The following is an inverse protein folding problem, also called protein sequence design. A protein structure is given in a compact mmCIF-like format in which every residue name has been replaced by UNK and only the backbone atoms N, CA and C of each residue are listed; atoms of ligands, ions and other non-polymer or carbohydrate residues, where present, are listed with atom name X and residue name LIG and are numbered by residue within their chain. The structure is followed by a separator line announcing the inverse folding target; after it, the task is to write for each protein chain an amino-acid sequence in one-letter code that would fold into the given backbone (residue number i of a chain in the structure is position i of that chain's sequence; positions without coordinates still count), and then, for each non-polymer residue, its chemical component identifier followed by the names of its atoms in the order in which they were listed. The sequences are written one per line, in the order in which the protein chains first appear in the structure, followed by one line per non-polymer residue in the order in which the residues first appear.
data_IF_472762839540
#
_entry.id   IF_472762839540
#
_cell.length_a   1.000
_cell.length_b   1.000
_cell.length_c   1.000
_cell.angle_alpha   90.00
_cell.angle_beta   90.00
_cell.angle_gamma   90.00
#
_symmetry.space_group_name_H-M   'P 1'
#
loop_
_entity.id
_entity.type
_entity.pdbx_description
1 polymer ?
#
# COMPACT_ATOMS: atom_id res chain seq x y z
N UNK A 1 -37.56 -31.69 24.31
CA UNK A 1 -36.26 -32.47 23.53
C UNK A 1 -36.46 -32.15 22.50
N UNK A 2 -37.49 -32.36 21.61
CA UNK A 2 -37.19 -32.12 19.92
C UNK A 2 -36.94 -30.75 19.22
N UNK A 3 -37.48 -29.52 19.99
CA UNK A 3 -37.06 -28.16 19.84
C UNK A 3 -35.37 -27.89 20.37
N UNK A 4 -34.83 -28.72 21.15
CA UNK A 4 -33.36 -28.47 21.76
C UNK A 4 -32.59 -29.10 20.60
N UNK A 5 -32.89 -30.11 20.36
CA UNK A 5 -31.44 -30.73 19.00
C UNK A 5 -32.03 -29.79 17.53
N UNK A 6 -33.27 -29.38 17.22
CA UNK A 6 -33.56 -28.55 15.62
C UNK A 6 -32.54 -27.20 16.34
N UNK A 7 -32.50 -26.42 17.44
CA UNK A 7 -31.65 -25.47 17.84
C UNK A 7 -30.71 -25.73 17.87
N UNK A 8 -30.23 -26.92 17.94
CA UNK A 8 -28.66 -26.99 18.34
C UNK A 8 -27.91 -27.26 16.37
N UNK A 9 -29.06 -28.14 15.47
CA UNK A 9 -28.76 -28.31 14.42
C UNK A 9 -28.90 -26.66 13.57
N UNK A 10 -28.96 -26.18 13.96
CA UNK A 10 -29.38 -24.29 13.51
C UNK A 10 -28.36 -23.70 13.88
N UNK A 11 -28.22 -23.85 15.53
CA UNK A 11 -26.33 -23.38 15.59
C UNK A 11 -25.21 -23.77 15.15
N UNK A 12 -25.60 -24.97 14.47
CA UNK A 12 -23.98 -25.77 13.70
C UNK A 12 -24.10 -25.29 12.75
N UNK A 13 -25.29 -25.18 11.53
CA UNK A 13 -25.68 -24.32 10.42
C UNK A 13 -24.83 -22.94 10.36
N UNK A 14 -25.23 -22.09 11.38
CA UNK A 14 -24.92 -20.71 11.88
C UNK A 14 -23.05 -20.79 12.18
N UNK A 15 -22.98 -21.30 12.87
CA UNK A 15 -21.47 -21.84 12.93
C UNK A 15 -20.08 -22.02 11.95
N UNK A 16 -20.87 -22.91 11.11
CA UNK A 16 -20.39 -23.18 9.95
C UNK A 16 -20.33 -21.79 8.64
N UNK A 17 -21.11 -21.28 8.68
CA UNK A 17 -21.51 -20.03 7.55
C UNK A 17 -20.68 -19.12 8.56
N UNK A 18 -20.99 -18.68 9.96
CA UNK A 18 -19.33 -17.96 10.28
C UNK A 18 -17.97 -18.26 10.03
N UNK A 19 -17.54 -19.47 10.25
CA UNK A 19 -16.38 -19.79 10.21
C UNK A 19 -15.55 -19.76 8.31
N UNK A 20 -16.79 -20.19 7.84
CA UNK A 20 -16.57 -19.83 6.03
C UNK A 20 -16.00 -17.98 6.10
N UNK A 21 -17.16 -17.45 6.57
CA UNK A 21 -17.04 -15.85 6.60
C UNK A 21 -15.37 -15.39 6.94
N UNK A 22 -15.36 -15.67 8.17
CA UNK A 22 -14.23 -15.85 8.93
C UNK A 22 -12.99 -16.09 7.90
N UNK A 23 -12.71 -17.35 7.52
CA UNK A 23 -11.78 -17.77 6.17
C UNK A 23 -11.69 -16.90 4.85
N UNK A 24 -13.24 -16.10 5.04
CA UNK A 24 -13.08 -15.46 3.66
C UNK A 24 -12.38 -13.96 3.81
N UNK A 25 -12.59 -13.57 5.24
CA UNK A 25 -12.16 -12.23 5.90
C UNK A 25 -10.56 -12.55 5.84
N UNK A 26 -10.07 -13.70 6.46
CA UNK A 26 -8.79 -13.84 6.67
C UNK A 26 -8.09 -14.09 5.37
N UNK A 27 -8.16 -14.56 4.49
CA UNK A 27 -7.79 -14.57 2.73
C UNK A 27 -7.94 -12.58 2.57
N UNK A 28 -8.89 -12.49 2.53
CA UNK A 28 -8.71 -11.12 2.03
C UNK A 28 -7.91 -9.86 2.74
N UNK A 29 -8.03 -10.02 4.03
CA UNK A 29 -6.81 -9.52 5.15
C UNK A 29 -5.40 -9.81 4.54
N UNK A 30 -5.04 -10.89 4.51
CA UNK A 30 -3.51 -11.19 3.53
C UNK A 30 -3.42 -10.92 2.39
N UNK A 31 -4.64 -10.64 1.41
CA UNK A 31 -4.11 -9.98 0.37
C UNK A 31 -3.89 -8.74 0.51
N UNK A 32 -4.78 -7.85 1.59
CA UNK A 32 -4.68 -6.61 1.79
C UNK A 32 -3.20 -6.05 2.69
N UNK A 33 -2.62 -7.36 3.11
CA UNK A 33 -1.20 -6.81 3.75
C UNK A 33 -0.51 -6.91 2.89
N UNK A 34 -0.18 -7.99 1.97
CA UNK A 34 0.94 -7.77 0.41
C UNK A 34 0.37 -7.05 -0.15
N UNK A 35 -0.77 -6.40 -0.57
CA UNK A 35 -0.84 -5.21 -1.25
C UNK A 35 -0.29 -3.94 -0.76
N UNK A 36 -0.42 -3.76 1.08
CA UNK A 36 0.03 -2.58 1.57
C UNK A 36 1.46 -2.88 1.48
N UNK A 37 2.07 -4.07 1.35
CA UNK A 37 3.80 -4.25 1.22
C UNK A 37 4.24 -4.06 -0.32
N UNK A 38 3.32 -3.96 -1.13
CA UNK A 38 3.77 -3.95 -2.48
C UNK A 38 3.75 -2.34 -2.62
N UNK A 39 2.80 -1.87 -1.94
CA UNK A 39 2.36 -0.31 -1.65
C UNK A 39 3.75 0.37 -1.14
N UNK A 40 4.16 -0.03 -0.27
CA UNK A 40 5.50 0.50 0.39
C UNK A 40 6.55 0.57 -0.36
N UNK A 41 6.83 -0.53 -1.26
CA UNK A 41 7.82 -0.52 -1.93
C UNK A 41 8.04 0.38 -3.35
N UNK A 42 6.69 0.47 -3.89
CA UNK A 42 6.85 1.55 -5.21
C UNK A 42 6.73 2.66 -4.36
N UNK A 43 6.37 3.05 -3.02
CA UNK A 43 6.75 4.53 -2.95
C UNK A 43 7.80 4.65 -2.30
N UNK A 44 8.48 3.58 -1.92
CA UNK A 44 10.16 3.70 -1.75
C UNK A 44 10.98 4.11 -3.12
N UNK A 45 10.51 3.76 -3.94
CA UNK A 45 10.75 3.68 -5.36
C UNK A 45 10.34 5.12 -6.39
N UNK A 46 9.50 5.63 -5.80
CA UNK A 46 9.20 6.77 -5.77
C UNK A 46 9.68 7.82 -5.07
N UNK A 47 10.17 7.58 -3.79
CA UNK A 47 10.87 8.46 -3.19
C UNK A 47 11.96 8.75 -3.39
N UNK A 48 12.50 7.75 -4.20
CA UNK A 48 14.17 7.51 -4.33
C UNK A 48 14.09 8.49 -5.86
N UNK A 49 13.15 8.58 -6.45
CA UNK A 49 13.11 8.90 -8.08
C UNK A 49 13.17 10.59 -7.32
N UNK A 50 12.05 10.61 -7.36
CA UNK A 50 11.71 12.36 -6.06
C UNK A 50 12.50 12.75 -5.68
N UNK A 51 13.26 12.13 -5.22
CA UNK A 51 14.63 12.61 -4.30
C UNK A 51 16.35 12.87 -5.46
N UNK A 52 16.36 12.03 -6.67
CA UNK A 52 16.96 12.21 -7.56
C UNK A 52 16.87 13.39 -8.17
N UNK A 53 15.50 14.05 -8.63
CA UNK A 53 14.65 14.52 -9.20
C UNK A 53 15.12 15.89 -9.11
N UNK A 54 14.64 16.11 -7.84
CA UNK A 54 15.00 17.63 -7.04
C UNK A 54 16.71 17.72 -7.43
N UNK A 55 17.98 17.05 -7.14
CA UNK A 55 19.13 16.97 -7.58
C UNK A 55 19.56 17.72 -8.46
N UNK A 56 18.74 17.14 -9.96
CA UNK A 56 18.74 17.39 -10.96
C UNK A 56 18.50 18.64 -11.12
N UNK A 57 17.12 19.19 -10.63
CA UNK A 57 16.74 20.36 -10.45
C UNK A 57 17.56 21.57 -10.15
N UNK A 58 18.04 21.42 -8.68
CA UNK A 58 18.66 22.02 -7.83
C UNK A 58 20.59 22.56 -8.71
N UNK A 59 20.81 21.48 -9.49
CA UNK A 59 21.97 21.05 -10.27
C UNK A 59 22.31 22.20 -11.13
N UNK A 60 20.63 22.06 -12.59
CA UNK A 60 20.28 22.98 -13.29
C UNK A 60 20.03 24.32 -13.21
N UNK A 61 19.52 24.66 -11.97
CA UNK A 61 19.61 25.81 -11.55
C UNK A 61 20.80 26.88 -11.29
N UNK A 62 21.88 26.13 -10.30
CA UNK A 62 23.13 26.23 -10.05
C UNK A 62 23.89 26.53 -11.15
N UNK A 63 23.92 25.47 -12.39
CA UNK A 63 24.53 25.39 -13.34
C UNK A 63 23.62 26.86 -14.46
N UNK A 64 22.87 27.16 -14.74
CA UNK A 64 22.34 28.57 -15.08
C UNK A 64 22.56 29.34 -14.81
N UNK A 65 23.37 29.75 -13.57
CA UNK A 65 23.70 31.25 -13.09
C UNK A 65 25.29 30.96 -12.95
N UNK A 66 26.04 30.06 -12.93
CA UNK A 66 27.23 29.74 -13.21
C UNK A 66 27.65 30.10 -14.80
N UNK A 67 27.33 29.19 -15.47
CA UNK A 67 26.51 30.17 -16.65
C UNK A 67 26.46 31.59 -17.79
N UNK A 68 25.93 32.31 -16.91
CA UNK A 68 25.21 33.69 -16.92
C UNK A 68 26.35 34.46 -16.68
N UNK A 69 27.09 34.01 -15.60
CA UNK A 69 28.80 34.70 -14.44
C UNK A 69 29.36 34.56 -15.57
N UNK A 70 29.91 33.30 -16.06
CA UNK A 70 30.80 32.81 -16.81
C UNK A 70 31.01 33.53 -18.48
N UNK A 71 29.64 33.84 -18.91
CA UNK A 71 29.55 34.66 -20.49
C UNK A 71 29.62 36.37 -20.09
N UNK A 72 30.20 36.88 -18.89
CA UNK A 72 29.78 38.12 -18.89
C UNK A 72 28.63 38.74 -19.00
N UNK A 73 27.44 37.83 -18.11
CA UNK A 73 26.33 38.25 -18.06
C UNK A 73 25.56 39.07 -16.79
N UNK A 74 26.40 39.52 -16.01
CA UNK A 74 26.26 40.18 -14.98
C UNK A 74 27.79 40.86 -15.39
#
# INVERSE_FOLDING_TARGET
MEDVYAKIDRLKAEQKEIMRDIRNLETRTTINEKDISTINKQLEKISTNTTWILRIVLGAMVMAVIRLILKGGL
#
